data_IF_701979460029
#
_entry.id   IF_701979460029
#
_cell.length_a   1.000
_cell.length_b   1.000
_cell.length_c   1.000
_cell.angle_alpha   90.00
_cell.angle_beta   90.00
_cell.angle_gamma   90.00
#
_symmetry.space_group_name_H-M   'P 1'
#
loop_
_entity.id
_entity.type
_entity.pdbx_description
1 polymer ?
#
# COMPACT_ATOMS: atom_id res chain seq x y z
N UNK A 1 -18.94 -29.24 16.83
CA UNK A 1 -18.93 -28.19 15.39
C UNK A 1 -17.69 -27.47 15.47
N UNK A 2 -16.59 -27.79 15.55
CA UNK A 2 -15.82 -26.52 15.49
C UNK A 2 -15.99 -25.38 14.47
N UNK A 3 -16.10 -24.59 15.38
CA UNK A 3 -16.01 -22.84 14.56
C UNK A 3 -14.78 -22.62 14.49
N UNK A 4 -14.20 -23.05 13.53
CA UNK A 4 -12.66 -22.51 12.72
C UNK A 4 -13.08 -21.48 12.39
N UNK A 5 -12.72 -19.95 13.20
CA UNK A 5 -12.78 -18.60 12.77
C UNK A 5 -11.06 -18.25 11.49
N UNK A 6 -11.95 -18.85 10.20
CA UNK A 6 -10.79 -18.44 9.20
C UNK A 6 -10.48 -17.01 9.51
N UNK A 7 -9.03 -16.75 10.05
CA UNK A 7 -8.45 -15.74 9.73
C UNK A 7 -7.90 -15.48 8.88
N UNK A 8 -7.73 -15.22 8.30
CA UNK A 8 -7.26 -14.99 6.55
C UNK A 8 -5.55 -15.11 7.37
N UNK A 9 -4.48 -15.48 6.36
CA UNK A 9 -3.16 -15.63 7.14
C UNK A 9 -2.32 -14.31 6.81
N UNK A 10 -2.06 -13.46 7.68
CA UNK A 10 -1.02 -12.12 7.49
C UNK A 10 -0.55 -12.14 5.89
N UNK A 11 -0.12 -13.29 5.65
CA UNK A 11 0.47 -12.94 3.73
C UNK A 11 -1.06 -12.62 2.88
N UNK A 12 -1.81 -13.10 3.42
CA UNK A 12 -3.35 -12.95 2.06
C UNK A 12 -3.85 -11.72 2.04
N UNK A 13 -4.01 -11.04 4.06
CA UNK A 13 -4.53 -10.19 4.60
C UNK A 13 -3.33 -8.81 3.62
N UNK A 14 -1.92 -8.98 3.44
CA UNK A 14 -0.51 -8.21 2.56
C UNK A 14 -1.32 -8.49 1.01
N UNK A 15 -1.27 -9.33 0.76
CA UNK A 15 -1.99 -9.30 -0.96
C UNK A 15 -2.79 -8.76 -1.42
N UNK A 16 -4.20 -8.98 -0.45
CA UNK A 16 -5.12 -8.14 -0.85
C UNK A 16 -5.62 -7.05 -0.78
N UNK A 17 -4.54 -6.29 0.15
CA UNK A 17 -3.88 -4.83 0.30
C UNK A 17 -3.51 -4.04 -0.87
N UNK A 18 -2.41 -4.80 -1.13
CA UNK A 18 -1.42 -4.68 -2.35
C UNK A 18 -2.24 -4.45 -3.47
N UNK A 19 -3.21 -5.48 -3.38
CA UNK A 19 -4.41 -5.31 -5.18
C UNK A 19 -5.32 -4.27 -4.69
N UNK A 20 -5.74 -3.88 -3.73
CA UNK A 20 -6.89 -2.53 -3.07
C UNK A 20 -5.91 -1.10 -3.32
N UNK A 21 -4.80 -1.69 -3.23
CA UNK A 21 -4.05 -0.08 -3.08
C UNK A 21 -3.44 0.19 -4.93
N UNK A 22 -3.34 -1.11 -5.84
CA UNK A 22 -3.39 -0.78 -7.09
C UNK A 22 -4.73 -0.16 -7.71
N UNK A 23 -5.77 -0.79 -7.06
CA UNK A 23 -6.85 -0.23 -7.65
C UNK A 23 -7.38 1.35 -7.28
N UNK A 24 -6.89 1.92 -6.82
CA UNK A 24 -7.29 2.74 -5.87
C UNK A 24 -6.49 3.96 -6.44
N UNK A 25 -4.81 3.17 -6.97
CA UNK A 25 -4.10 3.90 -7.83
C UNK A 25 -4.23 4.37 -9.07
N UNK A 26 -5.67 4.29 -9.37
CA UNK A 26 -6.25 4.13 -10.67
C UNK A 26 -6.77 5.55 -10.88
N UNK A 27 -7.24 5.77 -9.27
CA UNK A 27 -8.07 7.27 -9.35
C UNK A 27 -7.02 8.27 -9.34
N UNK A 28 -5.40 7.98 -9.33
CA UNK A 28 -4.30 9.34 -9.07
C UNK A 28 -4.61 10.07 -10.45
N UNK A 29 -4.12 10.91 -10.74
CA UNK A 29 -3.89 12.11 -11.92
C UNK A 29 -2.60 11.23 -12.63
N UNK A 30 -2.69 11.36 -13.99
CA UNK A 30 -1.77 10.66 -14.58
C UNK A 30 -0.09 10.08 -14.38
N UNK A 31 0.29 12.07 -14.35
CA UNK A 31 1.58 11.77 -13.84
C UNK A 31 2.28 10.82 -11.93
N UNK A 32 1.15 11.02 -11.01
CA UNK A 32 0.93 10.77 -9.41
C UNK A 32 1.11 9.10 -9.81
N UNK A 33 -0.26 8.30 -10.54
CA UNK A 33 0.02 6.94 -10.78
C UNK A 33 0.97 6.37 -11.22
N UNK A 34 1.44 6.74 -12.28
CA UNK A 34 2.91 6.11 -12.69
C UNK A 34 4.12 5.26 -11.43
N UNK A 35 4.36 7.07 -10.83
CA UNK A 35 4.85 6.62 -9.86
C UNK A 35 4.45 5.54 -8.38
N UNK A 36 2.98 5.90 -8.33
CA UNK A 36 2.55 5.04 -7.28
C UNK A 36 2.61 3.05 -7.63
N UNK A 37 2.25 3.30 -8.78
CA UNK A 37 2.29 1.50 -9.35
C UNK A 37 3.34 0.70 -9.41
N UNK A 38 4.42 1.88 -10.35
CA UNK A 38 6.03 1.62 -9.36
C UNK A 38 6.37 1.29 -8.50
N UNK A 39 5.95 2.29 -7.26
CA UNK A 39 6.32 1.89 -5.98
C UNK A 39 5.29 0.90 -5.11
N UNK A 40 4.72 0.46 -5.54
CA UNK A 40 3.72 -0.77 -5.40
C UNK A 40 4.00 -2.39 -5.68
N UNK A 41 4.31 -2.09 -7.46
CA UNK A 41 5.26 -3.26 -8.02
C UNK A 41 6.28 -3.91 -7.01
N UNK A 42 7.16 -2.68 -6.51
CA UNK A 42 8.29 -2.89 -6.21
C UNK A 42 8.03 -3.16 -4.60
N UNK A 43 7.22 -2.99 -3.97
CA UNK A 43 7.02 -3.17 -2.44
C UNK A 43 6.59 -4.43 -2.63
N UNK A 44 5.56 -5.36 -3.59
CA UNK A 44 4.94 -6.46 -3.47
C UNK A 44 6.23 -7.20 -3.46
N UNK A 45 7.03 -7.01 -4.88
CA UNK A 45 7.97 -7.83 -5.01
C UNK A 45 9.09 -8.01 -3.74
N UNK A 46 9.44 -6.75 -3.14
CA UNK A 46 9.79 -7.09 -1.53
C UNK A 46 9.39 -7.91 -0.64
N UNK A 47 8.41 -7.41 -0.65
CA UNK A 47 7.37 -8.34 0.44
C UNK A 47 7.46 -9.97 0.02
N UNK A 48 7.17 -10.27 -1.23
CA UNK A 48 7.30 -11.50 -1.51
C UNK A 48 8.36 -12.46 -1.63
N UNK A 49 9.69 -11.55 -1.24
CA UNK A 49 11.09 -12.21 -1.35
C UNK A 49 11.69 -12.59 0.08
N UNK A 50 11.91 -13.74 0.32
CA UNK A 50 12.72 -14.20 1.87
C UNK A 50 13.81 -13.25 2.10
N UNK A 51 14.71 -13.21 1.35
CA UNK A 51 16.06 -12.62 0.78
C UNK A 51 15.34 -10.98 0.62
N UNK A 52 14.59 -10.66 0.94
CA UNK A 52 14.14 -9.22 0.34
C UNK A 52 14.69 -7.99 1.67
N UNK A 53 14.83 -6.77 0.62
CA UNK A 53 15.31 -5.82 1.17
C UNK A 53 15.19 -5.15 2.82
N UNK A 54 16.02 -4.53 3.19
CA UNK A 54 16.04 -3.79 4.17
C UNK A 54 14.83 -3.74 4.91
N UNK A 55 14.39 -4.12 5.96
CA UNK A 55 13.20 -2.75 7.03
C UNK A 55 13.19 -1.10 6.49
N UNK A 56 14.46 -0.74 6.35
CA UNK A 56 14.89 0.49 5.95
C UNK A 56 14.30 0.64 4.31
N UNK A 57 14.76 -0.21 3.50
CA UNK A 57 14.10 -0.16 2.14
C UNK A 57 12.61 -0.12 2.63
N UNK A 58 12.15 -1.37 3.10
CA UNK A 58 10.59 -1.15 3.05
C UNK A 58 9.87 -0.12 3.52
N UNK A 59 10.27 0.71 4.32
CA UNK A 59 9.85 2.08 5.38
C UNK A 59 10.34 3.05 4.47
N UNK A 60 11.19 3.19 3.52
CA UNK A 60 11.49 3.74 2.89
C UNK A 60 10.00 4.41 1.64
N UNK A 61 10.09 3.10 1.15
CA UNK A 61 8.98 2.65 -0.18
C UNK A 61 7.41 3.02 0.26
N UNK A 62 7.21 2.78 1.25
CA UNK A 62 5.73 3.01 2.44
C UNK A 62 5.88 4.53 2.78
N UNK A 63 7.36 5.09 3.18
CA UNK A 63 7.24 6.82 3.07
C UNK A 63 7.05 7.85 1.47
N UNK A 64 7.55 6.94 0.78
CA UNK A 64 7.21 7.44 -0.81
C UNK A 64 5.83 7.15 -1.31
N UNK A 65 4.95 6.32 -0.95
CA UNK A 65 3.95 5.95 -1.09
C UNK A 65 2.39 7.15 -0.48
N UNK A 66 3.34 7.32 0.81
CA UNK A 66 2.51 8.39 1.74
C UNK A 66 3.04 9.68 0.54
N UNK A 67 3.74 10.09 0.61
CA UNK A 67 4.00 11.35 -0.08
C UNK A 67 3.05 11.24 -1.36
N UNK A 68 3.29 10.70 -2.15
CA UNK A 68 2.86 10.74 -3.31
C UNK A 68 1.14 10.98 -3.14
N UNK A 69 0.67 10.01 -2.14
CA UNK A 69 -0.89 10.24 -1.86
C UNK A 69 -1.07 11.49 -1.08
N UNK A 70 -0.60 11.87 -0.19
CA UNK A 70 -0.13 13.49 0.20
C UNK A 70 -0.33 14.43 -1.07
N UNK A 71 0.10 14.32 -1.91
CA UNK A 71 0.67 15.11 -3.28
C UNK A 71 -0.68 14.96 -3.80
N UNK A 72 -0.75 13.72 -3.99
CA UNK A 72 -2.47 13.12 -4.77
C UNK A 72 -3.66 14.09 -4.49
N UNK A 73 -3.77 14.06 -3.24
CA UNK A 73 -4.21 14.93 -2.61
C UNK A 73 -4.61 16.31 -2.52
N UNK A 74 -3.98 16.76 -2.57
CA UNK A 74 -3.35 18.38 -3.02
C UNK A 74 -3.89 19.00 -3.74
N UNK A 75 -4.12 18.02 -5.15
CA UNK A 75 -4.18 18.26 -6.56
C UNK A 75 -5.72 17.78 -7.04
N UNK A 76 -6.15 16.83 -6.24
CA UNK A 76 -7.16 16.01 -6.78
C UNK A 76 -8.29 16.88 -6.14
N UNK A 77 -9.22 17.38 -7.49
CA UNK A 77 -10.34 17.72 -7.54
C UNK A 77 -11.61 17.04 -7.82
N UNK A 78 -11.20 15.66 -8.50
CA UNK A 78 -12.12 14.58 -8.39
C UNK A 78 -11.33 13.57 -8.14
N UNK A 79 -11.89 12.24 -7.30
CA UNK A 79 -11.34 11.50 -6.50
C UNK A 79 -10.82 11.45 -5.60
N UNK A 80 -10.87 12.36 -4.98
CA UNK A 80 -10.56 12.63 -3.15
C UNK A 80 -10.93 11.32 -2.22
N UNK A 81 -11.69 11.35 -2.45
CA UNK A 81 -12.77 9.87 -1.83
C UNK A 81 -11.34 8.33 -1.95
N UNK A 82 -11.11 7.97 -3.13
CA UNK A 82 -10.32 7.29 -3.08
C UNK A 82 -9.00 7.60 -3.35
N UNK A 83 -8.50 8.57 -3.16
CA UNK A 83 -6.90 8.94 -2.72
C UNK A 83 -7.14 8.96 -0.76
N UNK A 84 -8.34 9.59 0.01
CA UNK A 84 -8.43 9.33 1.36
C UNK A 84 -8.31 7.78 1.49
N UNK A 85 -9.21 6.61 0.62
CA UNK A 85 -8.83 5.56 1.15
C UNK A 85 -7.76 4.60 0.45
N UNK A 86 -7.11 5.41 -0.36
CA UNK A 86 -5.23 4.90 -0.11
C UNK A 86 -4.61 5.29 0.96
N UNK A 87 -5.04 6.37 1.60
CA UNK A 87 -4.07 6.61 2.76
C UNK A 87 -4.35 5.21 3.57
N UNK A 88 -5.39 5.30 3.75
CA UNK A 88 -5.81 4.11 4.95
C UNK A 88 -5.57 2.85 4.75
N UNK A 89 -5.72 2.27 3.33
CA UNK A 89 -5.44 1.16 3.40
C UNK A 89 -3.58 0.88 3.87
N UNK A 90 -3.09 1.95 2.98
CA UNK A 90 -1.29 2.17 3.19
C UNK A 90 -1.21 2.22 4.63
N UNK A 91 -1.63 2.88 5.94
CA UNK A 91 -1.90 2.58 7.13
C UNK A 91 -2.11 1.32 7.87
N UNK A 92 -3.13 0.76 6.82
CA UNK A 92 -3.06 -0.66 7.38
C UNK A 92 -2.40 -2.14 6.60
N UNK A 93 -1.67 -1.39 5.45
CA UNK A 93 -0.51 -2.52 5.28
C UNK A 93 0.63 -2.61 5.92
N UNK A 94 0.89 -1.14 6.44
CA UNK A 94 2.21 -0.96 7.60
C UNK A 94 2.19 -1.72 8.91
N UNK A 95 0.56 -1.73 9.12
CA UNK A 95 0.16 -2.29 10.79
C UNK A 95 0.26 -3.89 10.31
N UNK A 96 -0.38 -4.35 9.11
CA UNK A 96 -0.17 -5.44 8.79
C UNK A 96 1.14 -6.52 8.55
N UNK A 97 2.18 -5.46 8.17
CA UNK A 97 3.51 -5.71 7.48
C UNK A 97 4.29 -5.80 9.10
N UNK A 98 3.98 -4.99 10.03
CA UNK A 98 4.27 -4.47 11.17
C UNK A 98 5.87 -3.70 11.06
N UNK A 99 6.31 -2.99 10.30
CA UNK A 99 6.53 -1.92 9.85
C UNK A 99 6.43 -0.23 10.07
N UNK A 100 6.92 -0.32 11.14
CA UNK A 100 6.83 1.32 11.61
C UNK A 100 7.42 2.36 10.45
N UNK A 101 6.37 3.36 10.30
CA UNK A 101 7.25 4.22 9.54
C UNK A 101 7.08 5.91 10.10
N UNK A 102 8.34 5.72 10.99
CA UNK A 102 9.00 7.17 11.44
C UNK A 102 8.31 8.57 10.95
#
# INVERSE_FOLDING_TARGET
MSNASDHPSESQTVQDRLASLRQLAQAFPKEQREDVLLELDDLSTDLANTDGPSLQTLQQRLKRLAAIAMMARMFATSNQQAIEEFASNLVELTQATKIEVE
#
